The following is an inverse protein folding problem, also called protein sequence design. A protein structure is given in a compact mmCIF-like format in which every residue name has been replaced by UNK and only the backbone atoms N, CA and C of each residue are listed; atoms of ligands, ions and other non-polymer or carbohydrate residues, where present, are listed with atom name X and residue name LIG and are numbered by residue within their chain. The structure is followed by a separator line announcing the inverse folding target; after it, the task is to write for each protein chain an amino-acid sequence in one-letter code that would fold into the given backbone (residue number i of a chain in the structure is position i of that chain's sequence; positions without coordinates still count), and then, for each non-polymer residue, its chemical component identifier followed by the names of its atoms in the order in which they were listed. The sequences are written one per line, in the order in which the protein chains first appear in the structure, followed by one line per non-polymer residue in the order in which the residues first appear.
data_IF_553807287648
#
_entry.id   IF_553807287648
#
_cell.length_a   1.000
_cell.length_b   1.000
_cell.length_c   1.000
_cell.angle_alpha   90.00
_cell.angle_beta   90.00
_cell.angle_gamma   90.00
#
_symmetry.space_group_name_H-M   'P 1'
#
loop_
_entity.id
_entity.type
_entity.pdbx_description
1 polymer ?
#
# COMPACT_ATOMS: atom_id res chain seq x y z
N UNK A 1 -24.40 -1.48 4.88
CA UNK A 1 -22.78 -0.83 5.00
C UNK A 1 -22.46 -1.34 6.36
N UNK A 2 -21.01 -1.95 6.65
CA UNK A 2 -20.46 -2.18 8.23
C UNK A 2 -19.91 -0.37 8.85
N UNK A 3 -20.87 -0.39 9.74
CA UNK A 3 -20.47 0.84 10.28
C UNK A 3 -18.88 1.21 11.17
N UNK A 4 -18.98 2.05 11.80
CA UNK A 4 -17.32 2.16 12.38
C UNK A 4 -17.31 1.45 13.51
N UNK A 5 -16.04 0.49 14.11
CA UNK A 5 -15.54 0.04 15.42
C UNK A 5 -16.30 0.83 16.71
N UNK A 6 -15.83 2.22 16.24
CA UNK A 6 -16.74 3.34 17.74
C UNK A 6 -18.05 3.67 17.60
N UNK A 7 -18.40 3.22 16.39
CA UNK A 7 -20.32 3.28 16.54
C UNK A 7 -20.63 1.96 17.09
N UNK A 8 -20.09 0.80 17.16
CA UNK A 8 -20.40 -0.48 17.23
C UNK A 8 -19.92 -0.81 18.64
N UNK A 9 -18.87 0.02 19.30
CA UNK A 9 -18.47 -0.01 20.67
C UNK A 9 -19.47 1.13 21.60
N UNK A 10 -19.93 2.64 21.45
CA UNK A 10 -20.82 2.94 21.36
C UNK A 10 -22.44 2.58 21.94
N UNK A 11 -22.75 1.71 20.56
CA UNK A 11 -24.07 0.94 20.52
C UNK A 11 -24.77 0.85 21.92
N UNK A 12 -25.80 1.26 22.14
CA UNK A 12 -26.53 1.38 23.21
C UNK A 12 -27.99 0.09 23.04
N UNK A 13 -27.44 -0.41 21.95
CA UNK A 13 -28.61 -1.42 21.38
C UNK A 13 -27.68 -2.50 20.59
N UNK A 14 -28.15 -3.86 21.01
CA UNK A 14 -27.51 -4.84 20.45
C UNK A 14 -26.81 -4.85 19.35
N UNK A 15 -25.50 -4.68 19.09
CA UNK A 15 -25.62 -5.15 17.44
C UNK A 15 -25.78 -6.02 17.14
N UNK A 16 -26.08 -5.75 15.63
CA UNK A 16 -26.49 -6.46 14.54
C UNK A 16 -25.32 -7.88 14.49
N UNK A 17 -25.93 -9.34 14.96
CA UNK A 17 -25.74 -10.02 15.55
C UNK A 17 -24.22 -10.66 13.88
N UNK A 18 -24.80 -10.38 12.83
CA UNK A 18 -24.04 -10.89 11.49
C UNK A 18 -22.42 -10.01 11.58
N UNK A 19 -22.97 -8.69 11.73
CA UNK A 19 -22.02 -7.85 12.18
C UNK A 19 -20.74 -8.24 13.29
N UNK A 20 -21.33 -8.85 14.47
CA UNK A 20 -20.78 -9.14 15.55
C UNK A 20 -19.83 -10.29 15.54
N UNK A 21 -20.39 -11.55 14.45
CA UNK A 21 -19.75 -12.74 14.09
C UNK A 21 -18.62 -12.69 13.04
N UNK A 22 -19.27 -11.41 12.18
CA UNK A 22 -18.09 -11.39 11.08
C UNK A 22 -16.87 -10.21 11.64
N UNK A 23 -16.64 -9.66 12.77
CA UNK A 23 -15.42 -8.73 13.34
C UNK A 23 -14.76 -10.04 13.81
N UNK A 24 -15.67 -10.90 15.03
CA UNK A 24 -15.27 -11.96 15.43
C UNK A 24 -14.08 -12.67 14.71
N UNK A 25 -15.04 -13.09 13.59
CA UNK A 25 -14.00 -13.61 12.83
C UNK A 25 -12.88 -12.99 11.94
N UNK A 26 -12.87 -11.76 11.83
CA UNK A 26 -11.70 -11.13 11.40
C UNK A 26 -10.75 -10.85 12.31
N UNK A 27 -11.13 -10.73 14.03
CA UNK A 27 -10.00 -10.18 14.67
C UNK A 27 -9.65 -11.60 15.78
N UNK A 28 -10.52 -13.07 15.12
CA UNK A 28 -10.20 -14.15 16.20
C UNK A 28 -8.76 -15.05 15.46
N UNK A 29 -7.81 -14.48 15.45
CA UNK A 29 -7.07 -15.40 14.39
C UNK A 29 -5.89 -15.55 15.94
N UNK A 30 -5.62 -16.76 15.92
CA UNK A 30 -5.07 -17.70 17.58
C UNK A 30 -3.41 -17.99 16.58
N UNK A 31 -2.98 -17.32 15.53
CA UNK A 31 -1.46 -17.78 14.58
C UNK A 31 -1.06 -16.06 15.42
N UNK A 32 -1.76 -15.33 15.54
CA UNK A 32 -0.90 -13.90 15.41
C UNK A 32 -1.45 -12.43 16.25
N UNK A 33 -1.27 -12.13 16.44
CA UNK A 33 -1.81 -10.43 17.12
C UNK A 33 -0.94 -8.90 16.61
N UNK A 34 -2.14 -8.13 16.15
CA UNK A 34 -1.27 -7.02 15.52
C UNK A 34 -1.20 -5.89 16.55
N UNK A 35 -0.58 -4.80 17.00
CA UNK A 35 -0.03 -4.21 18.26
C UNK A 35 -0.07 -2.92 17.54
N UNK A 36 -0.54 -2.09 17.70
CA UNK A 36 0.18 -0.37 16.98
C UNK A 36 1.14 -0.37 18.33
N UNK A 37 2.16 0.53 17.70
CA UNK A 37 3.04 0.67 18.23
C UNK A 37 3.99 2.33 17.61
N UNK A 38 4.83 2.86 18.68
CA UNK A 38 5.36 4.18 18.27
C UNK A 38 6.40 4.60 17.46
N UNK A 39 6.56 5.65 17.76
CA UNK A 39 7.69 6.23 16.43
C UNK A 39 9.07 6.00 16.88
N UNK A 40 9.22 5.72 18.01
CA UNK A 40 10.31 4.83 18.25
C UNK A 40 10.84 3.57 17.52
N UNK A 41 9.76 2.83 17.66
CA UNK A 41 9.97 1.85 17.02
C UNK A 41 10.26 1.48 15.15
N UNK A 42 9.95 3.12 14.81
CA UNK A 42 9.93 3.62 13.34
C UNK A 42 11.86 3.53 13.11
N UNK A 43 12.69 4.86 13.83
CA UNK A 43 13.72 4.41 14.32
C UNK A 43 14.92 2.98 14.17
N UNK A 44 14.15 2.70 15.15
CA UNK A 44 14.81 1.31 15.10
C UNK A 44 15.06 -0.05 13.78
N UNK A 45 13.56 0.38 13.30
CA UNK A 45 13.63 -0.01 11.80
C UNK A 45 14.39 0.31 10.96
N UNK A 46 14.67 1.97 11.06
CA UNK A 46 15.23 2.03 10.12
C UNK A 46 16.55 2.39 10.46
N UNK A 47 17.39 2.14 11.36
CA UNK A 47 18.68 1.66 11.98
C UNK A 47 19.00 -0.07 11.12
N UNK A 48 17.97 -0.74 11.45
CA UNK A 48 17.99 -2.21 11.31
C UNK A 48 17.75 -2.42 9.58
N UNK A 49 17.51 -1.61 8.55
CA UNK A 49 17.29 -1.64 6.87
C UNK A 49 18.16 -0.60 6.42
N UNK A 50 18.79 -0.06 7.31
CA UNK A 50 19.84 1.21 6.94
C UNK A 50 18.86 2.41 5.91
N UNK A 51 20.06 3.30 5.68
CA UNK A 51 18.96 4.26 5.08
C UNK A 51 18.58 4.21 4.52
N UNK A 52 17.29 4.88 3.45
CA UNK A 52 16.80 5.04 2.51
C UNK A 52 17.77 6.16 1.46
N UNK A 53 17.64 5.70 -0.32
CA UNK A 53 18.47 6.26 -1.20
C UNK A 53 17.90 7.77 -1.13
N UNK A 54 16.29 7.44 -1.27
CA UNK A 54 15.42 8.89 -1.52
C UNK A 54 14.81 9.55 -0.33
N UNK A 55 14.53 10.59 0.25
CA UNK A 55 13.54 11.02 0.99
C UNK A 55 12.40 10.06 0.77
N UNK A 56 11.87 9.34 1.70
CA UNK A 56 10.49 8.59 2.17
C UNK A 56 9.75 9.11 3.13
N UNK A 57 8.10 9.34 2.78
CA UNK A 57 7.56 9.84 3.92
C UNK A 57 8.08 8.78 5.27
N UNK A 58 7.37 9.61 6.46
CA UNK A 58 7.04 8.67 7.62
C UNK A 58 5.72 7.62 7.76
N UNK A 59 4.98 6.79 8.01
CA UNK A 59 4.51 6.16 7.95
C UNK A 59 3.59 6.52 8.92
N UNK A 60 1.78 7.29 8.81
CA UNK A 60 1.16 7.56 9.90
C UNK A 60 0.88 7.00 10.97
N UNK A 61 0.56 4.96 9.99
CA UNK A 61 0.63 3.98 11.73
C UNK A 61 1.54 3.22 11.38
N UNK A 62 2.22 2.65 12.62
CA UNK A 62 2.69 1.84 12.51
C UNK A 62 2.76 0.51 13.65
N UNK A 63 2.67 -1.12 12.97
CA UNK A 63 1.75 -2.00 13.83
C UNK A 63 2.70 -3.12 13.70
N UNK A 64 3.43 -3.45 15.21
CA UNK A 64 4.16 -4.95 15.39
C UNK A 64 3.05 -6.12 14.94
N UNK A 65 3.79 -7.11 14.67
CA UNK A 65 3.26 -8.33 15.07
C UNK A 65 3.70 -9.16 15.92
N UNK A 66 3.26 -9.96 16.85
CA UNK A 66 3.31 -11.05 17.71
C UNK A 66 2.95 -11.92 17.12
N UNK A 67 3.74 -13.04 16.77
CA UNK A 67 3.15 -14.09 16.63
C UNK A 67 2.96 -15.28 18.05
N UNK A 68 1.67 -16.68 17.92
CA UNK A 68 1.89 -17.39 18.64
C UNK A 68 3.38 -18.46 19.14
N UNK A 69 3.19 -18.93 20.46
CA UNK A 69 4.33 -19.72 21.04
C UNK A 69 4.61 -20.32 20.19
N UNK A 70 3.81 -21.15 19.47
CA UNK A 70 4.15 -22.44 18.73
C UNK A 70 5.05 -22.00 17.57
N UNK A 71 4.65 -20.80 16.60
CA UNK A 71 4.96 -20.13 15.46
C UNK A 71 6.21 -19.33 15.92
N UNK A 72 6.72 -18.88 16.70
CA UNK A 72 7.72 -17.89 17.22
C UNK A 72 8.72 -19.17 17.83
N UNK A 73 8.76 -20.34 18.35
CA UNK A 73 9.49 -21.80 18.36
C UNK A 73 9.69 -21.94 17.18
N UNK A 74 8.65 -22.47 16.49
CA UNK A 74 9.19 -22.76 15.21
C UNK A 74 10.29 -21.95 14.13
N UNK A 75 9.96 -20.44 14.36
CA UNK A 75 11.06 -19.37 13.65
C UNK A 75 12.31 -19.84 14.21
N UNK A 76 12.57 -19.70 15.46
CA UNK A 76 13.33 -19.54 16.35
C UNK A 76 14.56 -20.86 16.20
N UNK A 77 13.68 -22.38 15.98
CA UNK A 77 14.13 -23.77 15.39
C UNK A 77 15.00 -23.45 14.08
N UNK A 78 14.43 -22.43 13.24
CA UNK A 78 14.83 -22.73 11.83
C UNK A 78 15.57 -21.39 11.58
N UNK A 79 15.62 -20.92 12.74
CA UNK A 79 16.89 -19.57 12.96
C UNK A 79 18.40 -20.08 13.14
N UNK A 80 18.48 -20.98 14.05
CA UNK A 80 19.51 -22.05 14.29
C UNK A 80 20.56 -20.73 15.36
N UNK A 81 20.50 -19.90 15.84
CA UNK A 81 21.53 -18.84 16.54
C UNK A 81 22.09 -18.20 14.66
N UNK A 82 21.50 -18.55 14.04
CA UNK A 82 22.01 -17.32 12.65
C UNK A 82 21.54 -15.80 13.25
N UNK A 83 22.20 -14.67 12.24
CA UNK A 83 21.68 -13.44 12.61
C UNK A 83 20.34 -13.01 11.58
N UNK A 84 19.46 -12.26 12.15
CA UNK A 84 18.52 -11.90 11.12
C UNK A 84 18.88 -10.46 10.41
N UNK A 85 18.19 -10.70 9.17
CA UNK A 85 17.90 -9.39 8.12
C UNK A 85 17.05 -8.44 8.23
N UNK A 86 16.73 -7.56 8.26
CA UNK A 86 15.58 -6.97 7.92
C UNK A 86 15.63 -5.72 6.49
N UNK A 87 14.56 -6.84 5.95
CA UNK A 87 13.72 -5.79 4.99
C UNK A 87 12.38 -5.66 4.67
N UNK A 88 12.34 -4.77 3.47
CA UNK A 88 10.82 -4.40 3.00
C UNK A 88 10.48 -5.40 1.99
N UNK A 89 8.79 -5.52 1.92
CA UNK A 89 8.13 -5.95 0.91
C UNK A 89 6.69 -4.51 0.78
N UNK A 90 7.22 -4.58 -0.54
CA UNK A 90 5.64 -3.98 -1.12
C UNK A 90 4.52 -4.47 -1.19
N UNK A 91 3.24 -4.32 -1.57
CA UNK A 91 2.22 -5.08 -2.19
C UNK A 91 1.07 -4.07 -2.16
N UNK A 92 0.37 -4.43 -2.99
CA UNK A 92 -1.41 -3.49 -3.05
C UNK A 92 -1.98 -4.26 -1.83
N UNK A 93 -2.39 -3.24 -1.30
CA UNK A 93 -3.41 -3.15 0.08
C UNK A 93 -4.32 -4.64 0.24
N UNK A 94 -4.94 -5.34 -0.44
CA UNK A 94 -5.61 -6.30 -0.87
C UNK A 94 -4.88 -7.67 -0.36
N UNK A 95 -3.91 -7.45 -1.39
CA UNK A 95 -2.89 -8.82 -0.24
C UNK A 95 -2.99 -9.18 1.26
N UNK A 96 -2.77 -7.93 2.03
CA UNK A 96 -2.10 -7.91 3.06
C UNK A 96 -2.67 -9.13 3.80
N UNK A 97 -4.14 -9.34 3.69
CA UNK A 97 -5.13 -9.77 4.80
C UNK A 97 -4.52 -11.57 4.50
N UNK A 98 -4.08 -11.83 2.99
CA UNK A 98 -3.52 -13.38 2.44
C UNK A 98 -1.68 -13.29 3.53
N UNK A 99 -1.51 -12.34 2.89
CA UNK A 99 -0.12 -12.09 3.78
C UNK A 99 -0.05 -12.25 5.07
N UNK A 100 -0.96 -11.67 6.02
CA UNK A 100 -0.90 -12.00 7.38
C UNK A 100 -1.30 -13.38 7.82
N UNK A 101 -2.37 -14.13 6.77
CA UNK A 101 -2.85 -15.24 7.53
C UNK A 101 -2.20 -16.67 7.23
N UNK A 102 -0.95 -15.87 5.38
CA UNK A 102 -0.62 -17.44 5.03
C UNK A 102 0.97 -17.52 4.88
N UNK A 103 1.60 -15.59 5.03
CA UNK A 103 2.57 -15.87 4.88
C UNK A 103 2.80 -15.23 3.44
N UNK A 104 4.18 -14.73 3.40
CA UNK A 104 5.01 -14.60 1.46
C UNK A 104 4.88 -15.51 1.10
N UNK A 105 3.97 -15.83 0.47
CA UNK A 105 4.11 -17.12 -0.83
C UNK A 105 4.98 -16.96 -1.98
N UNK A 106 5.97 -17.27 -1.77
CA UNK A 106 7.19 -17.62 -2.74
C UNK A 106 6.85 -17.99 -3.93
N UNK A 107 6.49 -18.90 -3.98
CA UNK A 107 5.46 -19.55 -5.64
C UNK A 107 4.67 -19.00 -6.67
N UNK A 108 3.74 -18.07 -5.94
CA UNK A 108 3.21 -17.11 -6.57
C UNK A 108 3.43 -15.85 -7.48
N UNK A 109 4.99 -15.50 -7.27
CA UNK A 109 5.58 -14.70 -7.74
C UNK A 109 6.67 -15.46 -8.79
N UNK A 110 6.06 -15.85 -9.95
CA UNK A 110 6.45 -16.46 -11.14
C UNK A 110 7.10 -15.82 -11.87
N UNK A 111 6.48 -14.50 -12.23
CA UNK A 111 7.17 -14.07 -13.36
C UNK A 111 7.92 -12.58 -12.75
N UNK A 112 9.68 -13.10 -12.90
CA UNK A 112 10.11 -12.13 -12.14
C UNK A 112 11.59 -12.07 -12.94
N UNK A 113 12.13 -11.31 -13.06
CA UNK A 113 13.54 -11.08 -13.79
C UNK A 113 14.84 -11.40 -13.43
N UNK A 114 14.59 -11.52 -11.83
CA UNK A 114 15.91 -12.47 -10.78
C UNK A 114 15.27 -13.56 -10.43
N UNK A 115 14.73 -14.58 -10.95
CA UNK A 115 13.68 -15.75 -10.74
C UNK A 115 12.86 -15.80 -9.57
N UNK A 116 12.63 -17.42 -9.46
CA UNK A 116 11.33 -17.48 -8.39
C UNK A 116 11.51 -17.34 -7.02
N UNK A 117 10.38 -16.58 -6.10
CA UNK A 117 11.16 -16.29 -4.88
C UNK A 117 10.23 -14.92 -4.28
N UNK A 118 10.57 -14.22 -3.21
CA UNK A 118 9.87 -13.47 -2.69
C UNK A 118 10.84 -12.65 -2.53
N UNK A 119 10.58 -11.13 -3.51
CA UNK A 119 11.24 -10.01 -3.29
C UNK A 119 11.17 -8.93 -2.61
N UNK A 120 12.50 -9.20 -1.72
CA UNK A 120 12.05 -7.55 -0.65
C UNK A 120 13.09 -7.08 -1.18
N UNK A 121 13.36 -5.86 -0.28
CA UNK A 121 14.35 -4.78 -0.72
C UNK A 121 14.76 -4.04 1.07
N UNK A 122 16.14 -3.69 1.12
CA UNK A 122 16.48 -2.76 2.25
C UNK A 122 16.15 -1.82 1.97
N UNK A 123 15.80 -1.09 1.19
CA UNK A 123 15.57 0.60 0.28
C UNK A 123 13.41 0.64 0.60
N UNK A 124 13.54 1.88 1.63
CA UNK A 124 12.14 1.72 1.71
C UNK A 124 11.35 2.56 0.62
N UNK A 125 12.03 3.46 -0.41
CA UNK A 125 12.01 4.19 -1.21
C UNK A 125 11.45 3.00 -2.32
N UNK A 126 12.01 2.13 -2.72
CA UNK A 126 11.60 1.06 -3.64
C UNK A 126 10.50 0.14 -3.11
N UNK A 127 10.11 -0.05 -2.08
CA UNK A 127 8.90 -1.07 -1.12
C UNK A 127 7.94 -0.17 -1.96
N UNK A 128 8.00 0.95 -1.59
CA UNK A 128 6.68 2.26 -1.73
C UNK A 128 6.47 2.31 -3.34
N UNK A 129 7.24 1.59 -4.24
CA UNK A 129 6.69 1.47 -5.63
C UNK A 129 6.08 0.81 -6.17
N UNK A 130 5.85 -0.47 -5.06
CA UNK A 130 5.02 -1.78 -5.03
C UNK A 130 4.18 -1.75 -4.25
N UNK A 131 3.39 -0.80 -3.61
CA UNK A 131 2.67 -0.01 -2.10
C UNK A 131 1.64 1.25 -2.71
N UNK A 132 0.66 0.61 -4.08
CA UNK A 132 0.17 1.67 -4.18
C UNK A 132 -1.03 1.89 -3.54
N UNK A 133 -1.33 3.19 -3.14
CA UNK A 133 -2.65 3.79 -2.60
C UNK A 133 -3.72 3.05 -2.96
N UNK A 134 -4.34 2.16 -2.18
CA UNK A 134 -5.94 1.45 -2.61
C UNK A 134 -6.95 2.38 -1.65
N UNK A 135 -8.56 1.36 -2.32
CA UNK A 135 -9.30 1.95 -1.45
C UNK A 135 -9.45 0.35 0.15
N UNK A 136 -9.70 0.78 0.98
CA UNK A 136 -9.37 0.16 2.39
C UNK A 136 -11.20 0.49 2.50
N UNK A 137 -11.31 -0.03 4.23
CA UNK A 137 -12.68 0.30 4.31
C UNK A 137 -13.22 1.93 4.66
N UNK A 138 -14.33 2.28 4.34
CA UNK A 138 -14.65 3.21 4.01
C UNK A 138 -14.87 3.89 5.87
N UNK A 139 -15.24 3.16 6.60
CA UNK A 139 -15.60 4.02 8.15
C UNK A 139 -14.74 3.36 8.73
N UNK A 140 -12.99 3.33 8.59
CA UNK A 140 -11.51 3.54 8.82
C UNK A 140 -10.94 4.51 10.23
N UNK A 141 -11.10 3.85 11.04
CA UNK A 141 -10.47 5.08 11.56
C UNK A 141 -9.20 5.86 10.87
N UNK A 142 -8.48 4.84 10.32
CA UNK A 142 -6.79 5.27 9.46
C UNK A 142 -7.27 5.93 8.08
N UNK A 143 -8.63 6.29 7.82
CA UNK A 143 -9.25 6.54 7.14
C UNK A 143 -9.42 5.45 5.70
N UNK A 144 -10.34 6.08 4.46
CA UNK A 144 -11.12 5.12 3.51
C UNK A 144 -9.62 4.34 2.23
N UNK A 145 -8.64 5.04 2.12
CA UNK A 145 -7.45 5.02 1.49
C UNK A 145 -6.08 4.74 1.86
N UNK A 146 -5.65 3.65 1.78
CA UNK A 146 -4.54 3.34 2.43
C UNK A 146 -3.28 2.58 1.69
N UNK A 147 -2.05 2.73 1.79
CA UNK A 147 -0.93 1.81 1.22
C UNK A 147 -0.31 1.32 2.44
N UNK A 148 0.21 0.07 2.10
CA UNK A 148 1.04 -0.71 3.31
C UNK A 148 2.13 -1.20 2.69
N UNK A 149 3.29 -1.06 3.40
CA UNK A 149 4.53 -1.87 3.25
C UNK A 149 4.80 -2.61 4.16
N UNK A 150 5.49 -3.64 4.04
CA UNK A 150 5.84 -5.06 5.35
C UNK A 150 6.95 -4.90 5.43
N UNK A 151 7.55 -4.79 6.77
CA UNK A 151 8.96 -5.01 7.10
C UNK A 151 9.13 -6.52 7.48
N UNK A 152 10.11 -7.23 7.14
CA UNK A 152 9.83 -8.76 7.14
C UNK A 152 11.03 -9.15 8.37
N UNK A 153 11.28 -9.78 9.04
CA UNK A 153 12.72 -10.62 9.37
C UNK A 153 12.88 -11.69 8.76
N UNK A 154 13.84 -12.13 7.96
CA UNK A 154 14.78 -12.93 7.40
C UNK A 154 15.68 -13.52 8.26
N UNK A 155 16.18 -14.96 7.85
CA UNK A 155 17.13 -15.48 8.68
C UNK A 155 18.05 -15.30 7.71
N UNK A 156 19.60 -15.16 7.90
CA UNK A 156 20.53 -14.89 7.14
C UNK A 156 20.95 -16.55 6.81
N UNK A 157 20.44 -16.89 5.71
CA UNK A 157 20.40 -18.16 4.77
C UNK A 157 21.28 -18.46 3.53
N UNK A 158 22.09 -19.67 3.58
CA UNK A 158 22.35 -19.56 1.95
C UNK A 158 20.92 -19.51 0.84
N UNK A 159 19.94 -19.63 0.81
CA UNK A 159 18.84 -19.50 0.57
C UNK A 159 18.08 -18.17 -0.12
N UNK A 160 18.83 -17.91 1.52
CA UNK A 160 18.04 -15.98 0.71
C UNK A 160 19.69 -15.52 -0.50
N UNK A 161 18.56 -15.06 -1.37
CA UNK A 161 19.96 -14.58 -2.25
C UNK A 161 20.25 -12.97 -2.07
N UNK A 162 21.30 -12.67 -2.09
CA UNK A 162 21.54 -11.01 -2.40
C UNK A 162 22.94 -10.94 -2.25
N UNK A 163 23.41 -9.44 -2.84
CA UNK A 163 24.81 -8.80 -2.85
C UNK A 163 24.74 -8.01 -1.72
N UNK A 164 25.41 -9.10 -0.30
CA UNK A 164 25.45 -8.48 0.70
C UNK A 164 27.24 -7.95 1.28
N UNK A 165 27.17 -6.48 1.50
CA UNK A 165 28.73 -5.86 1.88
C UNK A 165 28.88 -6.80 2.98
N UNK A 166 30.24 -7.49 2.83
CA UNK A 166 30.46 -8.07 4.07
C UNK A 166 30.85 -7.21 5.35
N UNK A 167 30.64 -7.42 6.42
CA UNK A 167 30.72 -7.01 7.58
C UNK A 167 32.64 -6.83 7.81
N UNK A 168 33.16 -5.46 7.57
CA UNK A 168 34.45 -5.16 7.56
C UNK A 168 35.13 -5.12 6.54
N UNK A 169 34.45 -5.44 5.43
CA UNK A 169 34.95 -5.27 4.33
C UNK A 169 34.66 -4.38 2.97
N UNK A 170 34.88 -4.05 2.25
CA UNK A 170 34.33 -2.96 0.57
C UNK A 170 33.95 -3.70 -0.19
N UNK A 171 34.22 -5.32 -0.19
CA UNK A 171 34.14 -6.16 -1.09
C UNK A 171 32.80 -6.61 -0.78
N UNK A 172 32.11 -7.08 -2.00
CA UNK A 172 30.32 -7.60 -1.93
C UNK A 172 30.93 -9.38 -2.25
N UNK A 173 29.88 -10.00 -0.90
CA UNK A 173 29.76 -10.91 -1.43
C UNK A 173 29.13 -11.45 -2.34
N UNK A 174 29.59 -11.75 -3.47
CA UNK A 174 28.84 -12.37 -4.49
C UNK A 174 29.07 -13.79 -4.60
N UNK A 175 28.87 -14.59 -3.24
CA UNK A 175 28.71 -15.81 -3.82
C UNK A 175 26.90 -16.12 -3.18
N UNK A 176 26.09 -15.71 -3.35
CA UNK A 176 24.76 -15.69 -3.05
C UNK A 176 23.97 -14.92 -4.09
N UNK A 177 24.97 -14.19 -5.27
CA UNK A 177 24.29 -13.28 -5.89
C UNK A 177 23.28 -13.42 -6.90
N UNK A 178 23.32 -14.82 -6.93
CA UNK A 178 22.12 -15.29 -8.46
C UNK A 178 21.21 -16.88 -8.02
N UNK A 179 20.02 -16.34 -8.15
CA UNK A 179 18.98 -17.18 -8.16
C UNK A 179 19.23 -18.62 -9.37
N UNK A 180 19.13 -19.37 -9.15
CA UNK A 180 18.48 -20.32 -10.28
C UNK A 180 17.66 -20.31 -11.25
N UNK A 181 17.95 -20.16 -12.68
CA UNK A 181 17.48 -20.10 -14.19
C UNK A 181 16.96 -18.14 -13.57
N UNK A 182 17.69 -17.42 -12.96
CA UNK A 182 17.60 -16.06 -12.95
C UNK A 182 18.26 -15.58 -14.63
N UNK A 183 17.02 -14.78 -15.44
CA UNK A 183 17.51 -14.32 -16.45
C UNK A 183 17.90 -13.15 -16.67
N UNK A 184 17.64 -12.11 -15.11
CA UNK A 184 18.19 -10.66 -15.65
C UNK A 184 19.61 -10.79 -14.83
N UNK A 185 20.07 -11.85 -14.49
CA UNK A 185 21.47 -12.09 -14.05
C UNK A 185 21.39 -11.96 -12.71
N UNK A 186 22.40 -11.25 -11.66
CA UNK A 186 22.50 -11.22 -10.69
C UNK A 186 21.70 -10.35 -9.57
N UNK A 187 21.05 -10.62 -8.36
CA UNK A 187 19.95 -10.11 -7.72
C UNK A 187 20.65 -8.61 -7.51
N UNK A 188 20.05 -7.31 -7.72
CA UNK A 188 20.96 -6.15 -7.28
C UNK A 188 20.93 -5.61 -6.00
N UNK A 189 22.45 -4.86 -5.23
CA UNK A 189 22.78 -4.80 -4.25
C UNK A 189 21.38 -4.75 -2.72
N UNK A 190 20.30 -3.47 -3.27
CA UNK A 190 18.91 -3.42 -1.99
C UNK A 190 18.05 -4.54 -2.43
N UNK A 191 18.22 -5.58 -3.20
CA UNK A 191 17.28 -6.81 -3.37
C UNK A 191 17.72 -8.04 -2.59
N UNK A 192 16.65 -9.10 -2.04
CA UNK A 192 16.71 -9.87 -1.51
C UNK A 192 15.40 -10.93 -2.20
N UNK A 193 16.09 -11.85 -2.76
CA UNK A 193 15.05 -13.19 -3.13
C UNK A 193 15.26 -14.10 -1.98
N UNK A 194 13.87 -13.95 -1.42
CA UNK A 194 13.81 -15.21 -0.17
C UNK A 194 12.97 -16.23 -1.13
N UNK A 195 13.84 -17.87 -1.41
CA UNK A 195 13.23 -18.84 -1.93
C UNK A 195 12.48 -19.80 -0.89
N UNK A 196 12.59 -19.81 0.13
CA UNK A 196 12.26 -20.40 1.63
C UNK A 196 11.22 -19.81 2.01
N UNK A 197 9.61 -20.07 2.24
CA UNK A 197 8.84 -19.43 3.03
C UNK A 197 9.00 -19.48 4.54
N UNK A 198 10.09 -20.20 5.52
CA UNK A 198 10.31 -20.78 6.58
C UNK A 198 11.90 -19.89 6.79
N UNK A 199 12.17 -19.02 5.91
CA UNK A 199 13.21 -18.05 6.34
C UNK A 199 12.85 -16.62 6.66
N UNK A 200 11.24 -16.14 6.57
CA UNK A 200 11.12 -15.20 6.45
C UNK A 200 9.41 -14.99 7.32
N UNK A 201 9.39 -14.10 8.29
CA UNK A 201 7.88 -13.60 8.61
C UNK A 201 7.78 -12.06 8.41
N UNK A 202 6.79 -11.85 8.56
CA UNK A 202 6.14 -10.50 8.46
C UNK A 202 6.23 -9.94 10.24
N UNK A 203 7.26 -8.92 10.67
CA UNK A 203 7.08 -8.35 11.98
C UNK A 203 6.48 -7.13 11.61
N UNK A 204 6.64 -5.66 11.00
CA UNK A 204 5.59 -4.90 11.55
C UNK A 204 5.08 -4.33 9.75
N UNK A 205 3.97 -3.42 10.09
CA UNK A 205 3.54 -3.05 8.87
C UNK A 205 3.68 -1.55 9.11
N UNK A 206 4.00 -0.48 8.02
CA UNK A 206 4.28 0.71 7.76
C UNK A 206 2.83 1.01 6.98
N UNK A 207 1.87 1.56 7.31
CA UNK A 207 0.38 2.02 6.74
C UNK A 207 0.51 3.66 6.79
N UNK A 208 0.35 3.80 5.69
CA UNK A 208 0.15 5.38 4.71
C UNK A 208 -1.15 5.35 4.63
N UNK A 209 -2.21 6.65 5.19
CA UNK A 209 -3.04 7.20 5.00
C UNK A 209 -3.08 8.13 3.85
N UNK A 210 -3.37 8.08 2.77
CA UNK A 210 -3.61 9.34 1.87
C UNK A 210 -4.72 10.45 2.70
N UNK A 211 -4.36 11.47 3.40
CA UNK A 211 -5.19 12.44 3.37
C UNK A 211 -5.84 12.92 2.78
N UNK A 212 -7.22 12.51 2.60
CA UNK A 212 -8.49 13.28 1.93
C UNK A 212 -8.09 14.40 2.41
N UNK A 213 -7.68 15.89 1.63
CA UNK A 213 -8.31 16.95 1.51
C UNK A 213 -9.83 16.78 1.61
N UNK A 214 -10.27 17.28 3.12
CA UNK A 214 -11.99 16.72 3.59
C UNK A 214 -12.39 17.83 2.39
N UNK A 215 -12.95 17.19 1.33
CA UNK A 215 -13.56 18.72 0.85
C UNK A 215 -13.71 19.90 1.45
N UNK A 216 -13.42 21.16 1.30
CA UNK A 216 -13.55 22.14 2.53
C UNK A 216 -15.72 21.80 2.05
N UNK A 217 -16.60 21.66 3.27
CA UNK A 217 -17.98 22.00 2.66
C UNK A 217 -17.85 23.73 2.07
N UNK A 218 -18.03 23.76 0.43
CA UNK A 218 -17.64 24.63 -0.13
C UNK A 218 -17.67 24.08 -1.40
N UNK A 219 -16.79 23.34 -1.83
CA UNK A 219 -16.44 22.66 -3.07
C UNK A 219 -17.83 23.06 -4.21
N UNK A 220 -18.31 23.90 -5.05
CA UNK A 220 -19.31 24.27 -5.27
C UNK A 220 -19.70 23.17 -6.35
N UNK A 221 -21.06 22.97 -6.59
CA UNK A 221 -21.19 21.56 -7.81
C UNK A 221 -20.59 22.01 -8.80
N UNK A 222 -20.50 22.67 -9.62
CA UNK A 222 -19.40 23.74 -11.00
C UNK A 222 -18.17 23.25 -11.10
N UNK A 223 -17.32 23.27 -9.99
CA UNK A 223 -16.00 22.43 -9.62
C UNK A 223 -15.77 20.95 -9.53
N UNK A 224 -17.16 20.20 -9.32
CA UNK A 224 -16.74 18.65 -9.22
C UNK A 224 -17.14 18.30 -10.57
N UNK A 225 -18.00 18.87 -11.74
CA UNK A 225 -18.75 18.58 -12.71
C UNK A 225 -18.10 19.10 -13.79
N UNK A 226 -16.71 19.76 -13.87
CA UNK A 226 -15.58 20.75 -14.60
C UNK A 226 -16.02 19.93 -15.75
N UNK A 227 -15.57 19.14 -16.56
CA UNK A 227 -16.00 18.40 -17.97
C UNK A 227 -17.37 18.45 -18.53
N UNK A 228 -18.71 18.54 -17.48
CA UNK A 228 -19.68 18.49 -18.05
C UNK A 228 -20.34 20.34 -17.82
N UNK A 229 -19.70 20.90 -17.20
CA UNK A 229 -19.72 22.54 -17.46
C UNK A 229 -19.39 22.46 -18.79
N UNK A 230 -18.03 22.22 -18.69
CA UNK A 230 -17.18 22.76 -20.30
C UNK A 230 -17.73 22.47 -21.15
N UNK A 231 -18.24 20.85 -21.84
CA UNK A 231 -19.22 20.61 -22.62
C UNK A 231 -20.69 21.64 -22.72
N UNK A 232 -21.22 21.39 -21.43
CA UNK A 232 -22.12 22.62 -21.75
C UNK A 232 -21.93 24.07 -22.21
N UNK A 233 -20.91 24.80 -21.77
CA UNK A 233 -20.37 25.98 -22.38
C UNK A 233 -20.39 25.79 -23.52
N UNK A 234 -19.20 24.79 -23.92
CA UNK A 234 -18.77 24.37 -25.36
C UNK A 234 -20.19 24.36 -26.46
N UNK A 235 -21.41 23.67 -26.01
CA UNK A 235 -22.28 23.42 -27.08
C UNK A 235 -22.90 25.08 -26.91
N UNK A 236 -23.14 25.80 -25.85
CA UNK A 236 -23.65 27.10 -25.80
C UNK A 236 -23.20 28.17 -27.11
N UNK A 237 -21.78 28.05 -26.91
CA UNK A 237 -20.89 28.76 -27.95
C UNK A 237 -21.18 28.32 -29.34
N UNK A 238 -21.36 27.02 -29.62
CA UNK A 238 -21.77 26.61 -30.83
C UNK A 238 -23.17 27.10 -31.26
N UNK A 239 -24.33 27.27 -30.35
CA UNK A 239 -25.55 27.49 -30.59
C UNK A 239 -25.37 28.98 -30.99
N UNK A 240 -25.16 29.81 -29.88
CA UNK A 240 -24.65 31.21 -30.43
C UNK A 240 -23.83 31.20 -31.74
N UNK A 241 -23.23 30.67 -32.32
CA UNK A 241 -22.25 30.98 -33.53
C UNK A 241 -23.55 30.27 -34.05
N UNK A 242 -24.03 29.50 -34.55
CA UNK A 242 -25.50 29.11 -35.17
C UNK A 242 -26.70 29.62 -35.27
N UNK A 243 -27.00 30.19 -34.11
CA UNK A 243 -27.60 31.41 -34.22
C UNK A 243 -27.32 33.01 -35.27
N UNK A 244 -26.32 33.63 -34.54
CA UNK A 244 -25.61 34.67 -35.17
C UNK A 244 -25.27 34.37 -37.09
N UNK A 245 -24.56 33.15 -37.20
CA UNK A 245 -24.85 33.39 -38.56
C UNK A 245 -26.41 32.62 -39.76
N UNK A 246 -27.04 32.72 -38.99
CA UNK A 246 -28.22 32.22 -39.24
C UNK A 246 -29.18 33.47 -39.62
N UNK A 247 -29.40 33.61 -41.15
CA UNK A 247 -30.14 34.92 -41.82
C UNK A 247 -31.85 35.14 -41.10
N UNK A 248 -32.52 34.22 -41.04
CA UNK A 248 -33.71 34.10 -40.20
C UNK A 248 -33.71 35.01 -38.67
N UNK A 249 -32.39 34.81 -37.98
CA UNK A 249 -32.25 35.03 -36.46
C UNK A 249 -31.42 36.80 -36.58
N UNK A 250 -31.13 36.99 -37.89
CA UNK A 250 -30.59 38.17 -37.77
C UNK A 250 -31.81 39.41 -38.33
N UNK A 251 -32.78 38.93 -39.22
CA UNK A 251 -33.77 39.46 -39.68
C UNK A 251 -34.46 39.74 -38.38
N UNK A 252 -35.18 38.32 -37.70
CA UNK A 252 -35.88 38.90 -36.79
C UNK A 252 -35.33 39.78 -35.54
N UNK A 253 -34.05 39.95 -35.13
CA UNK A 253 -33.02 40.12 -34.53
C UNK A 253 -33.20 41.80 -34.38
N UNK A 254 -33.04 42.46 -35.96
CA UNK A 254 -33.75 44.13 -36.59
C UNK A 254 -34.70 44.06 -36.52
N UNK A 255 -35.80 42.89 -36.75
CA UNK A 255 -37.19 43.83 -37.05
C UNK A 255 -37.34 44.10 -35.22
N UNK A 256 -36.79 43.58 -34.40
CA UNK A 256 -36.97 44.11 -32.82
C UNK A 256 -36.81 45.40 -32.16
N UNK A 257 -35.28 45.64 -33.00
CA UNK A 257 -34.42 47.08 -32.77
C UNK A 257 -35.17 48.09 -33.97
N UNK A 258 -35.67 47.98 -35.06
CA UNK A 258 -36.41 48.64 -35.22
C UNK A 258 -37.88 49.10 -34.88
N UNK A 259 -38.23 48.27 -34.60
CA UNK A 259 -39.43 48.38 -33.64
C UNK A 259 -39.98 49.53 -32.37
N UNK A 260 -38.24 50.06 -32.20
CA UNK A 260 -38.04 50.98 -31.10
C UNK A 260 -37.70 52.32 -31.77
N UNK A 261 -37.95 53.01 -33.37
CA UNK A 261 -37.44 54.07 -33.57
C UNK A 261 -39.02 54.37 -33.60
#
# INVERSE_FOLDING_TARGET
ALGSLQELLDSPQNPDQRTLELFHWILSSKAWCIHSTNKNKYETIRELTGAPSMPVPVPDFLFEITYCKEMNAKFEDTQAGRDLIYAFHGSRLENFHSIMHNGLQCHLNRTSLFGEGTYLTSDLSLALLYSPHSLGWQRSAMGPILSCVAVCEVIDHPDVKCQVKKKDSREIDRKRARVKNSEGGDVPQKYFVVTNNQLIRVKYLLVYSQRQHRRLPGQSWLSAHRFAVMMSLYLLLLVIIGTSNSPAFLYYWNRIFDFKQ
#
